data_IF_440737126873
#
_entry.id   IF_440737126873
#
_cell.length_a   1.000
_cell.length_b   1.000
_cell.length_c   1.000
_cell.angle_alpha   90.00
_cell.angle_beta   90.00
_cell.angle_gamma   90.00
#
_symmetry.space_group_name_H-M   'P 1'
#
loop_
_entity.id
_entity.type
_entity.pdbx_description
1 polymer ?
#
# COMPACT_ATOMS: atom_id res chain seq x y z
N UNK A 1 22.60 -8.69 -36.22
CA UNK A 1 22.83 -8.05 -35.00
C UNK A 1 22.21 -6.92 -35.08
N UNK A 2 20.83 -7.49 -34.10
CA UNK A 2 20.35 -6.67 -33.12
C UNK A 2 19.90 -6.59 -31.94
N UNK A 3 20.90 -5.84 -30.91
CA UNK A 3 20.30 -5.15 -29.75
C UNK A 3 19.62 -3.85 -29.21
N UNK A 4 19.13 -3.69 -28.52
CA UNK A 4 17.82 -3.86 -28.00
C UNK A 4 16.57 -3.67 -28.22
N UNK A 5 15.65 -3.53 -27.01
CA UNK A 5 14.69 -2.35 -27.00
C UNK A 5 12.99 -2.29 -27.74
N UNK A 6 12.41 -3.38 -27.48
CA UNK A 6 11.20 -3.81 -27.31
C UNK A 6 11.19 -3.19 -25.68
N UNK A 7 10.21 -1.84 -25.84
CA UNK A 7 9.48 -1.08 -24.42
C UNK A 7 9.08 -2.43 -23.83
N UNK A 8 9.40 -3.17 -22.85
CA UNK A 8 8.87 -3.34 -21.97
C UNK A 8 8.05 -2.30 -20.74
N UNK A 9 6.89 -1.84 -21.84
CA UNK A 9 5.81 -1.34 -21.29
C UNK A 9 5.54 -2.00 -19.71
N UNK A 10 6.27 -1.94 -18.36
CA UNK A 10 5.84 -2.47 -17.59
C UNK A 10 4.46 -2.29 -17.24
N UNK A 11 3.95 -4.20 -17.58
CA UNK A 11 2.29 -4.03 -17.41
C UNK A 11 1.86 -3.58 -16.17
N UNK A 12 2.83 -3.34 -14.98
CA UNK A 12 2.49 -2.86 -13.27
C UNK A 12 2.37 -1.04 -14.01
N UNK A 13 3.30 -0.49 -14.61
CA UNK A 13 2.65 0.97 -14.93
C UNK A 13 2.01 1.18 -15.41
N UNK A 14 1.33 0.70 -16.59
CA UNK A 14 0.22 0.51 -17.12
C UNK A 14 -1.15 0.54 -15.95
N UNK A 15 -1.32 -0.78 -15.67
CA UNK A 15 -2.14 -1.40 -14.53
C UNK A 15 -2.47 -0.10 -13.42
N UNK A 16 -1.73 0.47 -12.83
CA UNK A 16 -1.96 1.53 -11.73
C UNK A 16 -2.27 3.11 -12.59
N UNK A 17 -1.76 3.17 -13.56
CA UNK A 17 -2.45 4.40 -14.25
C UNK A 17 -3.62 4.31 -14.40
N UNK A 18 -4.06 3.34 -15.08
CA UNK A 18 -5.17 2.78 -15.11
C UNK A 18 -6.43 2.77 -13.71
N UNK A 19 -5.88 2.10 -12.56
CA UNK A 19 -6.99 2.12 -11.61
C UNK A 19 -6.73 3.44 -10.91
N UNK A 20 -5.88 4.48 -11.04
CA UNK A 20 -5.55 5.61 -10.05
C UNK A 20 -6.24 6.43 -10.82
N UNK A 21 -6.20 6.13 -11.99
CA UNK A 21 -7.49 7.22 -13.11
C UNK A 21 -8.66 6.84 -12.53
N UNK A 22 -9.19 6.03 -11.98
CA UNK A 22 -10.24 5.56 -11.23
C UNK A 22 -10.51 5.57 -9.97
N UNK A 23 -9.96 5.75 -9.25
CA UNK A 23 -9.78 6.34 -7.97
C UNK A 23 -10.37 7.85 -7.28
N UNK A 24 -11.45 8.02 -6.61
CA UNK A 24 -12.01 8.73 -5.72
C UNK A 24 -10.74 9.41 -4.87
N UNK A 25 -10.05 10.32 -4.62
CA UNK A 25 -9.25 10.86 -3.96
C UNK A 25 -9.95 11.33 -2.36
N UNK A 26 -11.11 11.45 -2.31
CA UNK A 26 -11.76 11.90 -1.44
C UNK A 26 -11.76 11.01 0.01
N UNK A 27 -11.74 9.23 -0.59
CA UNK A 27 -11.72 8.41 0.27
C UNK A 27 -10.78 8.11 1.19
N UNK A 28 -9.14 8.54 0.50
CA UNK A 28 -8.48 8.42 1.05
C UNK A 28 -7.82 9.30 2.17
N UNK A 29 -8.47 10.93 2.02
CA UNK A 29 -8.40 12.18 2.70
C UNK A 29 -8.95 10.95 3.65
N UNK A 30 -10.45 11.27 3.83
CA UNK A 30 -10.82 10.93 5.13
C UNK A 30 -10.87 9.50 6.31
N UNK A 31 -9.78 8.61 5.50
CA UNK A 31 -9.05 7.57 6.51
C UNK A 31 -7.61 8.47 7.10
N UNK A 32 -7.03 9.48 6.20
CA UNK A 32 -5.96 9.87 6.58
C UNK A 32 -6.73 10.65 8.25
N UNK A 33 -7.74 11.76 8.24
CA UNK A 33 -8.52 12.13 8.96
C UNK A 33 -8.89 11.53 10.26
N UNK A 34 -9.39 10.46 10.14
CA UNK A 34 -9.88 9.34 10.66
C UNK A 34 -8.61 8.85 11.59
N UNK A 35 -7.65 8.73 11.12
CA UNK A 35 -6.64 7.64 11.42
C UNK A 35 -5.60 8.73 12.49
N UNK A 36 -5.74 10.20 12.38
CA UNK A 36 -4.69 11.31 13.11
C UNK A 36 -5.52 12.18 13.65
N UNK A 37 -6.92 11.77 13.83
CA UNK A 37 -7.56 12.89 14.37
C UNK A 37 -7.27 12.95 15.97
N UNK A 38 -6.35 11.93 17.15
CA UNK A 38 -6.19 12.18 18.43
C UNK A 38 -4.18 12.24 18.14
N UNK A 39 -4.29 12.10 17.37
CA UNK A 39 -2.01 11.87 17.13
C UNK A 39 -2.29 13.55 17.01
N UNK A 40 -1.02 14.14 18.39
CA UNK A 40 -0.53 14.96 18.19
C UNK A 40 1.21 15.28 17.81
N UNK A 41 1.53 14.19 16.87
CA UNK A 41 3.39 13.95 16.45
C UNK A 41 2.80 13.25 15.45
N UNK A 42 4.20 13.06 14.78
CA UNK A 42 4.18 11.62 13.98
C UNK A 42 4.33 10.47 14.21
N UNK A 43 5.15 10.38 15.40
CA UNK A 43 5.01 9.06 16.29
C UNK A 43 3.35 8.47 16.40
N UNK A 44 2.84 9.45 16.87
CA UNK A 44 1.57 8.89 17.16
C UNK A 44 0.74 8.87 15.86
N UNK A 45 0.86 9.36 14.75
CA UNK A 45 0.09 9.07 13.31
C UNK A 45 0.77 8.42 12.96
N UNK A 46 1.27 7.62 13.11
CA UNK A 46 2.51 6.49 12.49
C UNK A 46 1.60 5.04 13.41
N UNK A 47 1.75 5.36 14.80
CA UNK A 47 0.70 4.83 15.23
C UNK A 47 -0.64 4.06 15.18
N UNK A 48 -1.35 5.82 14.80
CA UNK A 48 -2.95 5.82 14.16
C UNK A 48 -3.39 5.20 12.72
N UNK A 49 -2.14 5.30 11.80
CA UNK A 49 -2.73 4.53 10.67
C UNK A 49 -2.18 3.13 10.79
N UNK A 50 -0.80 2.31 11.62
CA UNK A 50 -0.76 1.06 12.02
C UNK A 50 -2.58 0.44 12.79
N UNK A 51 -2.69 1.03 13.89
CA UNK A 51 -4.07 0.96 14.09
C UNK A 51 -5.36 0.57 13.31
N UNK A 52 -5.24 1.22 12.86
CA UNK A 52 -6.65 1.41 11.18
C UNK A 52 -6.30 0.02 10.22
N UNK A 53 -5.24 0.32 9.71
CA UNK A 53 -4.29 -0.61 8.97
C UNK A 53 -4.56 -2.33 9.56
N UNK A 54 -4.26 -2.38 10.74
CA UNK A 54 -4.31 -3.87 11.74
C UNK A 54 -5.68 -4.48 11.99
N UNK A 55 -6.63 -3.30 12.29
CA UNK A 55 -8.33 -4.26 12.51
C UNK A 55 -8.63 -3.71 11.48
N UNK A 56 -8.10 -2.96 10.03
CA UNK A 56 -9.46 -3.31 8.94
C UNK A 56 -9.07 -4.56 7.73
N UNK A 57 -7.43 -5.24 7.77
CA UNK A 57 -6.93 -6.07 7.01
C UNK A 57 -7.66 -7.80 7.96
N UNK A 58 -8.59 -7.73 6.99
CA UNK A 58 -8.36 -9.52 7.29
C UNK A 58 -7.37 -10.43 6.95
N UNK A 59 -6.81 -10.90 7.74
CA UNK A 59 -5.65 -11.36 7.51
C UNK A 59 -5.97 -13.20 7.54
N UNK A 60 -5.14 -14.25 6.98
CA UNK A 60 -4.29 -13.99 6.53
C UNK A 60 -4.92 -13.76 5.01
N UNK A 61 -4.55 -13.26 4.20
CA UNK A 61 -4.83 -13.16 2.72
C UNK A 61 -3.78 -13.59 1.34
N UNK A 62 -4.10 -13.42 0.06
CA UNK A 62 -2.91 -13.78 -0.71
C UNK A 62 -2.72 -12.42 -1.51
N UNK A 63 -1.60 -12.46 -2.03
CA UNK A 63 -0.97 -11.29 -2.74
C UNK A 63 -0.18 -11.30 -3.65
N UNK A 64 -0.13 -10.35 -4.97
CA UNK A 64 1.65 -10.76 -5.70
C UNK A 64 2.41 -9.29 -5.56
N UNK A 65 3.30 -9.63 -4.78
CA UNK A 65 4.95 -8.57 -4.64
C UNK A 65 5.67 -8.91 -5.53
N UNK A 66 5.96 -8.04 -6.36
CA UNK A 66 6.82 -7.70 -7.78
C UNK A 66 6.83 -8.95 -8.71
N UNK A 67 5.64 -9.46 -8.41
CA UNK A 67 5.14 -10.69 -9.67
C UNK A 67 5.06 -12.12 -8.95
N UNK A 68 5.66 -12.32 -7.44
CA UNK A 68 5.77 -13.47 -6.35
C UNK A 68 4.56 -13.39 -5.97
N UNK A 69 3.66 -15.15 -5.83
CA UNK A 69 2.53 -14.77 -4.60
C UNK A 69 3.24 -15.29 -3.72
N UNK A 70 2.44 -14.50 -2.37
CA UNK A 70 2.76 -14.34 -1.37
C UNK A 70 1.61 -14.23 -0.28
N UNK A 71 1.79 -15.07 0.86
CA UNK A 71 0.26 -14.70 1.96
C UNK A 71 1.43 -13.40 3.09
N UNK A 72 0.48 -12.68 2.91
CA UNK A 72 0.03 -12.01 4.51
C UNK A 72 -0.16 -12.09 5.43
N UNK A 73 0.38 -12.46 6.50
CA UNK A 73 -0.51 -12.93 8.21
C UNK A 73 0.01 -12.04 8.88
N UNK A 74 0.58 -10.79 8.81
CA UNK A 74 0.39 -9.85 9.69
C UNK A 74 0.81 -8.62 9.51
N UNK A 75 0.45 -7.71 10.26
CA UNK A 75 1.16 -5.86 10.15
C UNK A 75 1.88 -5.41 10.92
N UNK A 76 3.31 -5.18 11.17
CA UNK A 76 3.94 -4.73 11.80
C UNK A 76 4.14 -3.00 12.23
N UNK A 77 4.07 -2.53 13.25
CA UNK A 77 4.78 -0.87 13.08
C UNK A 77 5.91 -1.20 13.63
N UNK A 78 6.38 -0.01 13.14
CA UNK A 78 8.11 0.35 13.28
C UNK A 78 9.48 -0.07 13.02
N UNK A 79 10.20 0.75 13.16
CA UNK A 79 11.73 0.44 12.60
C UNK A 79 12.52 -0.94 13.27
N UNK A 80 12.09 -1.76 12.68
CA UNK A 80 13.20 -2.86 12.87
C UNK A 80 13.31 -4.61 12.31
N UNK A 81 14.42 -4.77 11.10
CA UNK A 81 14.61 -5.98 10.80
C UNK A 81 13.20 -6.62 10.36
N UNK A 82 13.86 -7.11 8.88
CA UNK A 82 12.91 -8.45 8.35
C UNK A 82 12.87 -9.79 8.87
#
# INVERSE_FOLDING_TARGET
>A
MPLPNTPVLNRTVQHYGEAMSTWDPAAPEALIEEATVDAYGEDEQVTGFFTMIEESLAVPFSTTVLGVDVSVRLVRGGTGAF
#
